data_IF_533172115110
#
_entry.id   IF_533172115110
#
_cell.length_a   1.000
_cell.length_b   1.000
_cell.length_c   1.000
_cell.angle_alpha   90.00
_cell.angle_beta   90.00
_cell.angle_gamma   90.00
#
_symmetry.space_group_name_H-M   'P 1'
#
loop_
_entity.id
_entity.type
_entity.pdbx_description
1 polymer ?
#
# COMPACT_ATOMS: atom_id res chain seq x y z
N UNK A 1 -28.63 12.88 -24.85
CA UNK A 1 -28.88 11.96 -25.70
C UNK A 1 -28.78 12.08 -27.51
N UNK A 2 -27.94 11.84 -27.73
CA UNK A 2 -27.46 11.93 -29.31
C UNK A 2 -26.49 10.98 -29.30
N UNK A 3 -26.79 10.01 -30.85
CA UNK A 3 -25.97 8.89 -30.95
C UNK A 3 -25.41 9.46 -32.40
N UNK A 4 -24.23 9.56 -32.23
CA UNK A 4 -23.17 9.12 -33.72
C UNK A 4 -22.32 8.11 -33.41
N UNK A 5 -22.53 6.93 -33.73
CA UNK A 5 -21.14 5.75 -33.44
C UNK A 5 -21.83 5.49 -32.27
N UNK A 6 -21.41 3.85 -32.05
CA UNK A 6 -22.06 2.90 -30.69
C UNK A 6 -20.86 3.32 -29.60
N UNK A 7 -20.41 4.55 -29.38
CA UNK A 7 -19.84 5.18 -28.34
C UNK A 7 -20.88 6.31 -27.95
N UNK A 8 -21.54 5.29 -26.82
CA UNK A 8 -22.54 6.39 -25.47
C UNK A 8 -21.04 7.01 -24.55
N UNK A 9 -20.99 8.36 -24.92
CA UNK A 9 -20.32 9.04 -24.02
C UNK A 9 -21.68 9.68 -22.82
N UNK A 10 -21.65 9.04 -21.95
CA UNK A 10 -22.57 9.91 -20.80
C UNK A 10 -21.31 10.95 -19.35
N UNK A 11 -21.82 11.34 -18.61
CA UNK A 11 -20.70 11.67 -17.90
C UNK A 11 -21.07 11.12 -16.36
N UNK A 12 -20.17 10.31 -15.86
CA UNK A 12 -20.39 10.18 -14.61
C UNK A 12 -19.00 10.23 -13.59
N UNK A 13 -19.80 10.85 -12.43
CA UNK A 13 -18.77 11.37 -11.59
C UNK A 13 -17.93 10.32 -10.68
N UNK A 14 -16.78 10.74 -10.28
CA UNK A 14 -16.43 9.66 -9.00
C UNK A 14 -16.11 8.31 -9.06
N UNK A 15 -14.91 7.56 -9.16
CA UNK A 15 -13.98 7.24 -8.65
C UNK A 15 -12.93 6.55 -9.39
N UNK A 16 -11.60 7.53 -9.47
CA UNK A 16 -10.45 6.94 -9.61
C UNK A 16 -9.66 6.33 -9.02
N UNK A 17 -9.99 5.02 -8.19
CA UNK A 17 -9.49 4.18 -6.92
C UNK A 17 -10.04 2.87 -7.25
N UNK A 18 -9.33 1.93 -8.69
CA UNK A 18 -8.71 0.39 -8.60
C UNK A 18 -7.81 0.38 -9.95
N UNK A 19 -6.66 1.21 -10.12
CA UNK A 19 -6.04 0.93 -11.10
C UNK A 19 -5.84 -0.99 -11.10
N UNK A 20 -6.17 -1.66 -12.09
CA UNK A 20 -5.78 -2.95 -12.55
C UNK A 20 -5.83 -2.88 -13.68
N UNK A 21 -4.52 -2.76 -14.53
CA UNK A 21 -3.74 -2.68 -15.57
C UNK A 21 -3.52 -4.14 -16.04
N UNK A 22 -4.35 -5.22 -16.19
CA UNK A 22 -4.11 -6.47 -16.49
C UNK A 22 -5.24 -7.22 -17.00
N UNK A 23 -5.92 -6.91 -17.39
CA UNK A 23 -7.28 -7.80 -18.77
C UNK A 23 -6.73 -7.53 -19.96
N UNK A 24 -5.78 -7.91 -20.36
CA UNK A 24 -5.72 -8.22 -22.07
C UNK A 24 -5.24 -9.83 -22.11
N UNK A 25 -6.56 -10.49 -22.17
CA UNK A 25 -6.61 -11.41 -23.00
C UNK A 25 -6.94 -11.67 -24.61
N UNK A 26 -5.73 -12.33 -25.27
CA UNK A 26 -5.78 -12.64 -26.62
C UNK A 26 -5.92 -13.96 -27.26
N UNK A 27 -6.44 -14.92 -26.90
CA UNK A 27 -6.68 -16.16 -27.07
C UNK A 27 -6.66 -16.88 -28.70
N UNK A 28 -5.73 -17.60 -29.61
CA UNK A 28 -5.50 -18.28 -30.63
C UNK A 28 -4.79 -19.31 -31.03
N UNK A 29 -5.08 -20.50 -31.36
CA UNK A 29 -4.73 -21.49 -31.99
C UNK A 29 -3.83 -22.63 -31.07
N UNK A 30 -5.00 -23.73 -31.05
CA UNK A 30 -4.63 -24.95 -31.79
C UNK A 30 -3.20 -25.51 -31.17
N UNK A 31 -4.07 -27.33 -30.62
CA UNK A 31 -3.81 -28.35 -30.79
C UNK A 31 -2.25 -28.68 -29.74
N UNK A 32 -2.55 -29.86 -29.50
CA UNK A 32 -1.73 -31.45 -28.88
C UNK A 32 0.03 -30.85 -28.23
N UNK A 33 -0.17 -32.14 -26.96
CA UNK A 33 0.20 -33.19 -26.27
C UNK A 33 1.60 -32.65 -26.09
N UNK A 34 1.73 -32.41 -25.03
CA UNK A 34 2.92 -33.52 -23.90
C UNK A 34 2.90 -32.84 -22.56
N UNK A 35 2.71 -33.83 -21.74
CA UNK A 35 2.85 -33.32 -19.87
C UNK A 35 4.74 -33.13 -20.33
N UNK A 36 5.04 -31.95 -20.57
CA UNK A 36 6.19 -31.23 -20.09
C UNK A 36 6.55 -31.21 -18.08
N UNK A 37 6.73 -31.93 -17.22
CA UNK A 37 7.22 -31.50 -16.53
C UNK A 37 7.87 -30.11 -16.12
N UNK A 38 7.22 -29.49 -15.03
CA UNK A 38 7.89 -27.96 -14.72
C UNK A 38 7.24 -27.34 -15.43
N UNK A 39 5.84 -26.37 -14.74
CA UNK A 39 5.85 -25.23 -14.45
C UNK A 39 5.01 -25.21 -13.08
N UNK A 40 5.63 -23.78 -12.35
CA UNK A 40 4.97 -23.79 -10.74
C UNK A 40 3.58 -23.20 -10.71
N UNK A 41 3.05 -23.71 -10.65
CA UNK A 41 1.22 -23.14 -10.18
C UNK A 41 1.69 -24.01 -8.43
N UNK A 42 1.56 -22.71 -7.64
CA UNK A 42 1.38 -23.79 -6.23
C UNK A 42 0.13 -23.98 -6.02
N UNK A 43 0.25 -24.98 -5.76
CA UNK A 43 -1.16 -25.85 -5.41
C UNK A 43 -2.46 -24.94 -4.61
N UNK A 44 -3.57 -24.83 -4.76
CA UNK A 44 -4.46 -23.98 -4.01
C UNK A 44 -3.93 -24.74 -2.40
N UNK A 45 -3.69 -24.11 -1.62
CA UNK A 45 -3.45 -24.24 0.12
C UNK A 45 -4.96 -24.29 0.50
N UNK A 46 -5.16 -25.62 0.76
CA UNK A 46 -6.70 -25.63 0.92
C UNK A 46 -6.25 -25.61 2.71
N UNK A 47 -6.67 -24.74 3.16
CA UNK A 47 -6.38 -24.75 4.78
C UNK A 47 -6.95 -25.57 5.61
N UNK A 48 -6.38 -26.63 6.09
CA UNK A 48 -6.84 -27.28 7.03
C UNK A 48 -7.02 -26.86 8.65
N UNK A 49 -7.69 -26.24 9.30
CA UNK A 49 -7.75 -25.36 10.11
C UNK A 49 -6.97 -26.44 11.45
N UNK A 50 -6.59 -27.31 11.16
CA UNK A 50 -5.53 -28.35 12.21
C UNK A 50 -4.43 -27.98 12.24
N UNK A 51 -3.55 -27.94 10.83
CA UNK A 51 -2.18 -27.83 10.63
C UNK A 51 -1.61 -26.16 10.26
N UNK A 52 -1.55 -24.94 11.56
CA UNK A 52 -0.87 -24.16 11.07
C UNK A 52 0.57 -23.96 12.00
N UNK A 53 1.57 -23.84 10.64
CA UNK A 53 2.86 -23.96 11.10
C UNK A 53 2.71 -22.38 12.17
N UNK A 54 3.22 -23.02 13.68
CA UNK A 54 3.28 -21.71 14.42
C UNK A 54 4.86 -21.22 14.67
N UNK A 55 6.05 -21.62 13.94
CA UNK A 55 7.21 -21.64 14.29
C UNK A 55 7.32 -20.57 12.70
N UNK A 56 6.60 -20.46 11.54
CA UNK A 56 7.33 -19.98 10.27
C UNK A 56 5.55 -19.42 9.65
N UNK A 57 4.90 -18.63 10.27
CA UNK A 57 3.60 -17.90 9.94
C UNK A 57 4.16 -17.12 8.67
N UNK A 58 3.17 -17.16 7.76
CA UNK A 58 3.18 -16.15 6.46
C UNK A 58 3.29 -14.70 6.72
N UNK A 59 4.17 -14.22 6.22
CA UNK A 59 4.09 -12.52 6.10
C UNK A 59 3.12 -11.95 6.06
N UNK A 60 1.67 -12.14 5.59
CA UNK A 60 0.47 -11.53 5.62
C UNK A 60 -0.51 -12.35 6.86
N UNK A 61 -0.30 -13.39 7.63
CA UNK A 61 -0.59 -12.94 8.68
C UNK A 61 -0.02 -12.49 9.58
N UNK A 62 1.08 -12.16 9.98
CA UNK A 62 1.79 -11.35 10.93
C UNK A 62 1.97 -10.06 10.44
N UNK A 63 1.18 -9.79 9.63
CA UNK A 63 0.50 -7.87 9.50
C UNK A 63 -0.42 -7.71 10.14
N UNK A 64 -1.31 -8.78 9.55
CA UNK A 64 -2.71 -8.63 10.38
C UNK A 64 -2.47 -9.26 11.97
N UNK A 65 -1.84 -9.77 12.31
CA UNK A 65 -1.63 -9.63 13.78
C UNK A 65 -1.69 -8.51 14.73
N UNK A 66 -1.75 -8.53 16.18
CA UNK A 66 -1.78 -6.86 16.43
C UNK A 66 0.06 -7.19 17.03
N UNK A 67 0.26 -6.34 17.15
CA UNK A 67 1.93 -5.84 17.42
C UNK A 67 2.82 -6.62 18.77
N UNK A 68 1.85 -6.84 19.69
CA UNK A 68 2.26 -7.64 21.02
C UNK A 68 2.04 -9.17 20.69
N UNK A 69 1.23 -9.64 19.49
CA UNK A 69 0.77 -10.77 19.22
C UNK A 69 1.45 -11.56 18.13
N UNK A 70 2.82 -10.52 17.57
CA UNK A 70 3.46 -11.72 16.46
C UNK A 70 4.54 -12.32 17.28
N UNK A 71 4.92 -13.26 16.39
CA UNK A 71 6.27 -13.97 16.79
C UNK A 71 7.45 -13.68 17.38
N UNK A 72 8.15 -12.33 16.67
CA UNK A 72 8.51 -11.60 17.79
C UNK A 72 8.02 -9.92 17.37
N UNK A 73 7.86 -9.56 18.42
CA UNK A 73 7.22 -7.95 18.77
C UNK A 73 7.78 -7.01 18.03
N UNK A 74 7.53 -6.47 17.54
CA UNK A 74 7.90 -5.39 16.60
C UNK A 74 7.08 -3.90 16.67
N UNK A 75 7.55 -2.51 16.69
CA UNK A 75 6.67 -1.62 16.54
C UNK A 75 5.74 -1.29 15.18
N UNK A 76 4.72 -0.56 15.13
CA UNK A 76 4.11 -0.29 13.63
C UNK A 76 4.54 1.29 12.94
N UNK A 77 5.31 1.44 13.98
CA UNK A 77 5.30 3.20 13.80
C UNK A 77 7.22 3.01 12.99
N UNK A 78 7.19 4.27 12.61
CA UNK A 78 8.19 4.53 11.38
C UNK A 78 9.22 6.30 11.75
N UNK A 79 10.27 6.64 11.16
CA UNK A 79 10.61 7.64 10.95
C UNK A 79 10.40 7.89 9.49
N UNK A 80 9.77 9.35 9.02
CA UNK A 80 9.90 9.51 7.79
C UNK A 80 10.76 10.85 7.52
N UNK A 81 10.68 11.49 6.37
CA UNK A 81 11.32 12.60 5.75
C UNK A 81 10.38 13.44 4.98
N UNK A 82 10.38 13.85 6.06
CA UNK A 82 9.35 15.27 5.50
C UNK A 82 9.81 16.61 4.75
N UNK A 83 9.69 16.48 3.22
CA UNK A 83 9.71 17.95 2.82
C UNK A 83 9.34 19.12 2.75
N UNK A 84 9.55 20.18 2.86
CA UNK A 84 8.17 21.04 3.25
C UNK A 84 8.45 21.54 1.81
N UNK A 85 6.85 22.26 1.50
CA UNK A 85 6.78 22.23 0.30
C UNK A 85 7.63 24.10 -0.13
N UNK A 86 7.19 24.55 1.16
CA UNK A 86 8.11 26.15 1.08
C UNK A 86 9.91 26.63 0.76
N UNK A 87 10.38 26.02 1.92
CA UNK A 87 11.66 25.71 1.85
C UNK A 87 12.22 24.86 1.58
N UNK A 88 12.14 23.96 0.85
CA UNK A 88 12.63 22.59 0.68
C UNK A 88 13.59 21.81 1.76
N UNK A 89 13.47 22.06 2.59
CA UNK A 89 13.96 21.53 3.87
C UNK A 89 13.65 20.33 4.03
N UNK A 90 14.39 19.10 4.54
CA UNK A 90 13.93 17.79 5.08
C UNK A 90 14.17 18.09 6.82
N UNK A 91 12.85 17.39 6.91
CA UNK A 91 12.77 16.97 8.46
C UNK A 91 12.44 16.14 9.02
N UNK A 92 13.18 15.53 9.64
CA UNK A 92 12.57 13.86 9.82
C UNK A 92 11.45 13.96 11.25
N UNK A 93 9.98 13.30 10.75
CA UNK A 93 8.99 13.37 11.79
C UNK A 93 8.57 11.60 12.18
N UNK A 94 8.52 11.85 13.47
CA UNK A 94 8.03 10.49 13.71
C UNK A 94 6.43 10.06 12.83
N UNK A 95 6.08 9.28 12.62
CA UNK A 95 4.68 8.55 12.39
C UNK A 95 3.52 9.05 12.85
N UNK A 96 3.76 9.05 14.51
CA UNK A 96 2.46 9.04 15.24
C UNK A 96 2.83 10.54 16.17
N UNK A 97 3.69 11.06 15.57
CA UNK A 97 4.04 12.56 16.34
C UNK A 97 2.86 13.30 17.48
N UNK A 98 3.12 13.84 18.81
CA UNK A 98 1.99 13.90 19.87
C UNK A 98 2.24 15.55 19.67
N UNK A 99 3.19 16.01 19.11
CA UNK A 99 3.05 17.44 19.06
C UNK A 99 3.28 18.25 17.41
N UNK A 100 2.69 19.15 17.63
CA UNK A 100 2.57 19.83 16.06
C UNK A 100 4.11 20.29 15.87
N UNK A 101 4.52 19.61 14.72
CA UNK A 101 5.79 19.54 14.23
C UNK A 101 6.16 20.59 13.47
N UNK A 102 6.70 21.65 13.58
CA UNK A 102 7.17 23.12 12.82
C UNK A 102 8.61 23.00 11.97
N UNK A 103 8.52 23.36 10.87
CA UNK A 103 9.98 23.67 9.76
C UNK A 103 11.09 24.68 10.47
N UNK A 104 11.84 23.98 10.35
CA UNK A 104 13.03 24.65 10.87
C UNK A 104 13.37 26.26 10.26
N UNK A 105 13.12 25.89 8.96
CA UNK A 105 13.31 27.33 7.81
C UNK A 105 12.04 28.07 8.06
N UNK A 106 11.48 28.07 7.56
CA UNK A 106 10.13 28.65 7.53
C UNK A 106 8.92 28.51 8.51
N UNK A 107 9.16 28.04 9.74
CA UNK A 107 8.00 27.74 10.73
C UNK A 107 6.64 27.31 10.05
N UNK A 108 6.41 27.26 9.26
CA UNK A 108 5.40 25.99 8.64
C UNK A 108 5.00 24.80 9.26
N UNK A 109 3.85 24.87 9.69
CA UNK A 109 3.19 23.72 10.11
C UNK A 109 3.64 22.10 9.40
N UNK A 110 4.28 21.24 9.49
CA UNK A 110 4.31 20.31 8.74
C UNK A 110 3.09 18.97 9.03
N UNK A 111 2.89 18.56 10.34
CA UNK A 111 2.30 18.08 10.67
C UNK A 111 1.32 18.02 12.13
N UNK A 112 0.50 18.02 12.09
CA UNK A 112 -0.74 17.52 13.11
C UNK A 112 -0.76 16.65 13.80
N UNK A 113 -1.11 16.70 15.17
CA UNK A 113 -0.99 15.24 15.98
C UNK A 113 -2.74 14.41 15.71
N UNK A 114 -2.75 13.38 15.69
CA UNK A 114 -4.20 12.89 15.73
C UNK A 114 -3.94 11.16 16.63
N UNK A 115 -5.31 10.88 17.04
CA UNK A 115 -5.21 10.07 17.64
C UNK A 115 -3.97 8.67 17.39
N UNK A 116 -3.87 8.51 16.09
CA UNK A 116 -3.16 7.78 15.20
C UNK A 116 -1.89 8.25 14.33
N UNK A 117 -1.91 8.21 13.00
CA UNK A 117 -0.54 8.75 12.62
C UNK A 117 -0.83 9.70 12.04
N UNK A 118 -0.04 10.62 12.32
CA UNK A 118 -0.38 12.30 12.41
C UNK A 118 -0.01 12.97 11.16
N UNK A 119 -1.30 13.84 10.98
CA UNK A 119 -2.09 14.16 10.11
C UNK A 119 -0.91 15.13 9.04
N UNK A 120 -0.33 14.71 7.57
CA UNK A 120 0.45 16.24 7.02
C UNK A 120 -0.05 17.12 6.50
N UNK A 121 0.47 17.97 6.62
CA UNK A 121 0.34 19.29 5.27
C UNK A 121 -0.26 19.20 4.45
N UNK A 122 -1.30 19.84 3.81
CA UNK A 122 -1.80 19.40 1.88
C UNK A 122 -0.21 20.41 1.90
N UNK A 123 0.50 19.60 0.49
CA UNK A 123 1.64 19.60 0.03
C UNK A 123 3.29 19.45 0.35
N UNK A 124 2.54 18.31 1.86
CA UNK A 124 4.31 18.01 2.29
C UNK A 124 3.98 16.52 1.45
N UNK A 125 5.67 16.49 0.93
CA UNK A 125 6.03 14.74 0.58
C UNK A 125 6.88 14.47 1.47
N UNK A 126 6.92 12.78 1.60
CA UNK A 126 7.28 12.45 2.82
C UNK A 126 8.22 10.71 2.10
N UNK A 127 9.36 10.43 2.89
CA UNK A 127 10.09 9.42 2.12
C UNK A 127 10.21 8.59 3.43
N UNK A 128 9.72 7.10 3.73
CA UNK A 128 10.19 6.43 5.09
C UNK A 128 11.28 6.43 4.83
N UNK A 129 12.37 6.48 6.65
CA UNK A 129 13.26 5.79 6.39
C UNK A 129 13.96 4.52 7.02
N UNK A 130 14.38 4.07 6.21
CA UNK A 130 14.78 2.87 6.51
C UNK A 130 16.16 2.79 7.80
N UNK A 131 15.65 1.94 8.80
CA UNK A 131 17.13 1.70 9.47
C UNK A 131 17.55 0.64 8.98
#
# INVERSE_FOLDING_TARGET
MGVLGDFLCYPANTDCARGNPELAQCVSGTEESRPTLYAGENPPVVKMPLAIDLLNPSFDLERRRHKKKRLVQSPNSYFMDVKCPGCYKITTVFSHAQTVVLCVGCSTVLCQPTGGKARLTEGCSFRRKQH
#
